data_IF_966537075944
#
_entry.id   IF_966537075944
#
_cell.length_a   1.000
_cell.length_b   1.000
_cell.length_c   1.000
_cell.angle_alpha   90.00
_cell.angle_beta   90.00
_cell.angle_gamma   90.00
#
_symmetry.space_group_name_H-M   'P 1'
#
loop_
_entity.id
_entity.type
_entity.pdbx_description
1 polymer ?
#
# COMPACT_ATOMS: atom_id res chain seq x y z
N UNK A 1 -35.05 21.74 -11.19
CA UNK A 1 -35.41 20.37 -10.25
C UNK A 1 -35.20 20.18 -8.87
N UNK A 2 -35.67 20.25 -7.56
CA UNK A 2 -35.27 20.31 -6.21
C UNK A 2 -33.76 19.05 -6.71
N UNK A 3 -32.51 19.52 -5.67
CA UNK A 3 -31.68 18.22 -5.57
C UNK A 3 -32.05 16.86 -4.73
N UNK A 4 -32.00 16.08 -5.29
CA UNK A 4 -32.34 15.13 -4.56
C UNK A 4 -31.56 13.79 -4.05
N UNK A 5 -31.11 13.16 -3.03
CA UNK A 5 -29.73 12.22 -3.04
C UNK A 5 -30.80 10.87 -2.93
N UNK A 6 -30.03 10.26 -3.56
CA UNK A 6 -30.85 8.70 -3.09
C UNK A 6 -30.95 8.08 -2.00
N UNK A 7 -31.42 6.94 -1.70
CA UNK A 7 -31.66 6.52 -0.53
C UNK A 7 -30.11 4.87 -0.81
N UNK A 8 -29.93 4.83 0.43
CA UNK A 8 -28.40 3.56 0.31
C UNK A 8 -29.60 2.44 -0.12
N UNK A 9 -28.61 1.98 -1.14
CA UNK A 9 -28.87 0.31 -1.01
C UNK A 9 -27.95 -0.68 -0.83
N UNK A 10 -28.66 -0.80 0.81
CA UNK A 10 -28.06 -1.43 1.61
C UNK A 10 -28.76 -3.07 1.37
N UNK A 11 -27.58 -4.11 1.54
CA UNK A 11 -28.29 -5.56 1.84
C UNK A 11 -28.67 -5.54 3.46
N UNK A 12 -29.88 -6.60 3.68
CA UNK A 12 -30.33 -7.18 4.53
C UNK A 12 -29.66 -7.74 5.06
N UNK A 13 -29.06 -7.96 6.75
CA UNK A 13 -28.08 -9.19 6.92
C UNK A 13 -29.25 -10.13 7.15
N UNK A 14 -30.16 -10.56 7.24
CA UNK A 14 -30.79 -11.48 7.34
C UNK A 14 -31.27 -12.28 6.48
N UNK A 15 -30.72 -11.45 5.12
CA UNK A 15 -31.12 -12.05 3.94
C UNK A 15 -29.71 -12.85 3.16
N UNK A 16 -28.97 -12.97 3.69
CA UNK A 16 -27.46 -13.82 3.33
C UNK A 16 -27.47 -14.64 4.33
N UNK A 17 -26.28 -16.00 4.52
CA UNK A 17 -26.21 -17.05 5.23
C UNK A 17 -25.52 -16.84 6.12
N UNK A 18 -25.62 -17.38 7.07
CA UNK A 18 -24.78 -17.39 8.29
C UNK A 18 -23.35 -17.93 8.29
N UNK A 19 -22.13 -17.46 8.02
CA UNK A 19 -20.93 -18.26 7.84
C UNK A 19 -20.41 -18.43 9.01
N UNK A 20 -19.42 -19.37 8.98
CA UNK A 20 -18.69 -20.06 10.36
C UNK A 20 -17.29 -19.07 9.97
N UNK A 21 -17.36 -18.03 10.87
CA UNK A 21 -15.68 -17.59 10.65
C UNK A 21 -14.94 -17.99 11.60
N UNK A 22 -13.28 -17.85 11.00
CA UNK A 22 -12.31 -17.94 11.92
C UNK A 22 -11.14 -16.79 12.00
N UNK A 23 -11.06 -16.80 12.97
CA UNK A 23 -10.40 -15.17 12.67
C UNK A 23 -8.88 -15.88 13.62
N UNK A 24 -8.62 -14.88 12.72
CA UNK A 24 -6.61 -14.81 12.64
C UNK A 24 -6.36 -13.15 13.32
N UNK A 25 -5.66 -13.44 14.35
CA UNK A 25 -5.14 -12.01 15.08
C UNK A 25 -6.40 -11.56 15.77
N UNK A 26 -6.35 -11.14 17.11
CA UNK A 26 -7.18 -10.46 17.98
C UNK A 26 -6.95 -8.85 17.89
N UNK A 27 -6.22 -8.14 17.24
CA UNK A 27 -6.14 -6.73 17.24
C UNK A 27 -7.63 -6.00 16.49
N UNK A 28 -8.26 -4.99 15.82
CA UNK A 28 -9.24 -5.13 14.99
C UNK A 28 -10.03 -5.70 15.04
N UNK A 29 -10.08 -7.13 15.00
CA UNK A 29 -10.57 -8.12 14.98
C UNK A 29 -11.85 -8.12 16.42
N UNK A 30 -11.44 -8.03 17.48
CA UNK A 30 -12.33 -7.24 18.54
C UNK A 30 -13.53 -7.01 18.27
N UNK A 31 -13.49 -5.34 17.46
CA UNK A 31 -14.74 -4.56 16.61
C UNK A 31 -15.00 -5.22 15.56
N UNK A 32 -14.29 -5.99 15.03
CA UNK A 32 -14.90 -6.99 13.64
C UNK A 32 -16.13 -7.98 14.71
N UNK A 33 -15.67 -8.56 15.85
CA UNK A 33 -16.12 -9.83 16.08
C UNK A 33 -17.42 -8.99 16.49
N UNK A 34 -17.70 -8.00 17.81
CA UNK A 34 -18.52 -7.42 18.34
C UNK A 34 -19.76 -6.87 17.27
N UNK A 35 -19.49 -6.09 16.19
CA UNK A 35 -20.21 -5.76 14.87
C UNK A 35 -20.63 -7.08 14.60
N UNK A 36 -20.48 -8.10 13.86
CA UNK A 36 -20.62 -9.31 13.23
C UNK A 36 -21.72 -9.60 13.93
N UNK A 37 -21.70 -10.22 15.37
CA UNK A 37 -22.86 -10.73 16.53
C UNK A 37 -23.54 -10.38 16.71
N UNK A 38 -23.32 -8.56 16.76
CA UNK A 38 -24.44 -7.46 17.00
C UNK A 38 -25.30 -7.19 16.03
N UNK A 39 -25.13 -7.37 14.91
CA UNK A 39 -25.87 -6.45 13.84
C UNK A 39 -25.85 -7.54 12.68
N UNK A 40 -25.61 -8.63 12.69
CA UNK A 40 -25.77 -9.70 11.67
C UNK A 40 -25.78 -11.09 12.26
N UNK A 41 -26.14 -12.04 10.66
CA UNK A 41 -26.28 -13.32 11.15
C UNK A 41 -24.94 -14.03 11.09
N UNK A 42 -23.50 -13.25 11.14
CA UNK A 42 -22.66 -13.68 10.84
C UNK A 42 -21.90 -14.50 12.41
N UNK A 43 -21.24 -15.20 12.52
CA UNK A 43 -20.42 -16.06 13.41
C UNK A 43 -18.90 -16.72 13.97
N UNK A 44 -18.51 -15.84 14.30
CA UNK A 44 -16.98 -16.44 14.50
C UNK A 44 -17.17 -17.42 15.96
N UNK A 45 -16.75 -18.35 15.30
CA UNK A 45 -16.19 -19.45 15.98
C UNK A 45 -15.19 -20.89 16.03
N UNK A 46 -14.07 -19.99 15.63
CA UNK A 46 -13.01 -20.45 15.96
C UNK A 46 -11.86 -18.95 16.25
N UNK A 47 -11.24 -18.83 16.65
CA UNK A 47 -9.57 -17.97 16.64
C UNK A 47 -8.44 -18.55 16.75
N UNK A 48 -7.62 -17.94 15.84
CA UNK A 48 -5.89 -18.19 16.46
C UNK A 48 -5.25 -16.66 16.49
N UNK A 49 -4.23 -16.82 17.41
CA UNK A 49 -3.39 -15.84 17.71
C UNK A 49 -2.10 -15.66 18.33
N UNK A 50 -0.92 -15.20 18.18
CA UNK A 50 0.37 -15.41 18.77
C UNK A 50 0.18 -15.60 20.43
N UNK A 51 -0.20 -14.73 21.21
CA UNK A 51 -0.40 -14.81 22.40
C UNK A 51 -2.10 -15.57 22.91
N UNK A 52 -1.91 -16.66 23.35
CA UNK A 52 -2.35 -18.18 23.92
C UNK A 52 -3.40 -17.69 24.96
N UNK A 53 -2.89 -16.78 25.26
CA UNK A 53 -3.61 -16.35 27.25
C UNK A 53 -5.04 -15.04 26.18
N UNK A 54 -3.82 -13.81 25.11
CA UNK A 54 -4.60 -13.08 25.25
C UNK A 54 -5.93 -13.59 24.36
N UNK A 55 -5.60 -14.50 23.29
CA UNK A 55 -5.97 -15.50 22.63
C UNK A 55 -7.82 -16.23 23.25
N UNK A 56 -7.31 -16.84 24.31
CA UNK A 56 -7.96 -17.19 25.24
C UNK A 56 -9.60 -16.34 25.59
N UNK A 57 -8.32 -15.22 26.89
CA UNK A 57 -9.39 -14.19 26.18
C UNK A 57 -10.48 -13.53 25.84
N UNK A 58 -10.05 -13.34 24.29
CA UNK A 58 -11.05 -12.72 23.46
C UNK A 58 -11.76 -13.46 23.08
N UNK A 59 -11.44 -15.11 23.49
CA UNK A 59 -12.50 -15.96 22.65
C UNK A 59 -13.63 -15.76 23.84
N UNK A 60 -12.93 -15.87 24.89
CA UNK A 60 -14.18 -16.02 26.39
C UNK A 60 -14.65 -14.96 25.58
N UNK A 61 -14.68 -13.56 26.01
CA UNK A 61 -15.45 -12.23 25.74
C UNK A 61 -16.35 -12.54 24.90
N UNK A 62 -15.87 -12.87 23.60
CA UNK A 62 -16.62 -13.32 22.73
C UNK A 62 -17.53 -14.58 22.17
N UNK A 63 -17.32 -15.24 23.06
CA UNK A 63 -18.04 -16.92 23.30
C UNK A 63 -17.88 -17.49 22.04
N UNK A 64 -16.40 -17.68 21.36
CA UNK A 64 -15.84 -17.96 20.65
C UNK A 64 -15.62 -19.48 20.97
N UNK A 65 -15.89 -20.96 20.51
CA UNK A 65 -15.91 -22.07 20.92
C UNK A 65 -14.65 -22.60 20.56
N UNK A 66 -14.06 -21.99 19.90
CA UNK A 66 -13.05 -23.06 19.65
C UNK A 66 -11.51 -22.05 19.58
N UNK A 67 -10.16 -22.31 20.34
CA UNK A 67 -9.26 -21.38 20.24
C UNK A 67 -8.42 -22.64 19.75
N UNK A 68 -7.26 -22.40 18.16
CA UNK A 68 -6.53 -23.20 17.71
C UNK A 68 -4.76 -22.42 17.88
N UNK A 69 -4.27 -23.56 18.25
CA UNK A 69 -3.02 -23.43 18.54
C UNK A 69 -2.73 -22.35 17.35
N UNK A 70 -2.61 -22.67 16.54
CA UNK A 70 -1.81 -21.89 14.77
C UNK A 70 -3.03 -21.69 13.60
N UNK A 71 -2.18 -20.98 12.44
CA UNK A 71 -2.59 -20.32 11.55
C UNK A 71 -3.38 -21.79 10.96
N UNK A 72 -2.41 -22.61 10.66
CA UNK A 72 -2.44 -24.26 9.79
C UNK A 72 -3.79 -24.84 10.29
N UNK A 73 -3.59 -25.11 12.26
CA UNK A 73 -4.58 -25.31 12.66
C UNK A 73 -6.33 -25.02 12.11
N UNK A 74 -6.36 -23.65 12.38
CA UNK A 74 -6.85 -23.18 12.55
C UNK A 74 -7.92 -22.78 10.44
N UNK A 75 -7.33 -23.36 9.62
CA UNK A 75 -7.72 -23.44 8.42
C UNK A 75 -7.93 -24.53 7.45
N UNK A 76 -7.53 -25.73 8.42
CA UNK A 76 -7.60 -27.27 8.31
C UNK A 76 -9.13 -27.57 9.12
N UNK A 77 -9.15 -26.70 9.76
CA UNK A 77 -11.05 -26.93 10.33
C UNK A 77 -11.95 -26.91 9.09
N UNK A 78 -12.60 -27.75 9.20
CA UNK A 78 -14.07 -28.23 8.43
C UNK A 78 -14.82 -27.37 8.78
N UNK A 79 -15.04 -26.70 10.34
CA UNK A 79 -15.99 -26.44 11.07
C UNK A 79 -16.23 -24.86 10.53
N UNK A 80 -15.15 -24.25 9.43
CA UNK A 80 -14.85 -22.70 9.12
C UNK A 80 -15.11 -22.63 7.48
N UNK A 81 -15.89 -21.91 7.24
CA UNK A 81 -16.74 -20.77 5.79
C UNK A 81 -15.29 -20.41 5.26
N UNK A 82 -15.17 -19.29 6.38
CA UNK A 82 -14.50 -18.12 6.10
C UNK A 82 -13.38 -17.79 6.30
N UNK A 83 -12.26 -16.88 6.51
CA UNK A 83 -11.55 -16.48 7.66
C UNK A 83 -11.36 -14.69 7.04
N UNK A 84 -10.69 -14.24 8.78
CA UNK A 84 -10.83 -12.80 8.84
C UNK A 84 -9.36 -12.56 8.92
N UNK A 85 -8.61 -12.27 8.44
CA UNK A 85 -7.13 -11.94 8.99
C UNK A 85 -6.79 -10.50 8.85
N UNK A 86 -6.53 -10.21 10.33
CA UNK A 86 -6.47 -8.95 11.27
C UNK A 86 -5.45 -8.97 12.43
N UNK A 87 -4.33 -9.29 11.04
CA UNK A 87 -2.99 -9.25 12.10
C UNK A 87 -2.35 -7.90 11.49
N UNK A 88 -0.96 -8.05 11.52
CA UNK A 88 0.11 -6.93 10.96
C UNK A 88 -0.20 -6.95 9.53
N UNK A 89 0.28 -6.18 8.74
CA UNK A 89 0.20 -5.98 6.89
C UNK A 89 1.45 -7.16 6.68
N UNK A 90 2.35 -7.52 7.49
CA UNK A 90 3.53 -8.20 6.35
C UNK A 90 3.04 -9.38 6.56
N UNK A 91 1.99 -9.88 7.63
CA UNK A 91 1.79 -11.29 7.69
C UNK A 91 0.21 -12.03 6.73
N UNK A 92 -0.22 -10.28 6.10
CA UNK A 92 -1.40 -11.37 5.25
C UNK A 92 -1.04 -12.22 4.14
N UNK A 93 -0.18 -11.77 3.76
CA UNK A 93 0.14 -12.53 2.10
C UNK A 93 0.12 -14.07 2.36
N UNK A 94 0.88 -14.52 3.82
CA UNK A 94 0.93 -16.32 3.86
C UNK A 94 -0.06 -16.66 4.28
N UNK A 95 -1.06 -15.91 5.37
CA UNK A 95 -2.19 -16.17 5.80
C UNK A 95 -3.27 -16.87 5.17
N UNK A 96 -3.29 -15.80 4.26
CA UNK A 96 -4.31 -15.52 3.17
C UNK A 96 -3.80 -16.59 2.28
N UNK A 97 -3.01 -17.13 1.40
CA UNK A 97 -2.56 -18.06 0.86
C UNK A 97 -2.79 -19.36 1.31
N UNK A 98 -2.56 -19.70 2.72
CA UNK A 98 -2.76 -21.08 3.40
C UNK A 98 -4.63 -21.36 3.31
N UNK A 99 -5.21 -20.02 4.05
CA UNK A 99 -6.55 -20.20 3.82
C UNK A 99 -7.25 -20.56 2.29
N UNK A 100 -6.62 -19.66 1.73
CA UNK A 100 -7.10 -20.21 0.20
C UNK A 100 -6.81 -21.51 -0.22
N UNK A 101 -5.23 -22.00 0.12
CA UNK A 101 -5.19 -23.52 -0.65
C UNK A 101 -5.94 -24.45 0.07
N UNK A 102 -6.71 -24.17 1.90
CA UNK A 102 -7.48 -24.76 1.95
C UNK A 102 -9.02 -24.75 1.61
N UNK A 103 -9.42 -23.87 1.17
CA UNK A 103 -10.61 -23.79 0.05
C UNK A 103 -11.36 -22.73 0.73
N UNK A 104 -10.67 -22.23 1.62
CA UNK A 104 -11.53 -20.86 2.37
C UNK A 104 -12.02 -19.71 2.00
N UNK A 105 -12.76 -18.96 1.81
CA UNK A 105 -12.87 -17.20 1.35
C UNK A 105 -12.27 -16.92 2.48
N UNK A 106 -11.83 -15.89 2.01
CA UNK A 106 -11.13 -15.20 2.84
C UNK A 106 -11.31 -13.50 2.52
N UNK A 107 -11.41 -12.88 3.86
CA UNK A 107 -11.75 -11.11 4.12
C UNK A 107 -10.29 -10.37 4.70
N UNK A 108 -9.62 -9.82 4.16
CA UNK A 108 -8.02 -9.81 4.54
C UNK A 108 -8.35 -7.93 4.70
N UNK A 109 -7.74 -7.16 6.41
CA UNK A 109 -7.79 -6.34 6.92
C UNK A 109 -7.08 -5.64 5.78
N UNK A 110 -7.00 -4.37 5.81
CA UNK A 110 -6.39 -3.49 5.08
C UNK A 110 -5.12 -2.78 5.32
N UNK A 111 -4.24 -2.46 4.21
CA UNK A 111 -3.89 -2.72 2.99
C UNK A 111 -4.24 -4.64 2.63
N UNK A 112 -4.03 -5.22 1.91
CA UNK A 112 -4.67 -6.68 1.76
C UNK A 112 -3.59 -6.97 1.64
N UNK A 113 -2.66 -6.22 1.41
CA UNK A 113 -1.31 -6.76 1.42
C UNK A 113 0.13 -5.77 1.50
N UNK A 114 1.58 -6.08 1.47
CA UNK A 114 2.61 -4.88 1.61
C UNK A 114 2.90 -4.14 0.51
N UNK A 115 2.51 -4.82 -1.06
CA UNK A 115 2.69 -3.99 -2.18
C UNK A 115 1.71 -4.93 -3.34
N UNK A 116 1.79 -4.20 -4.40
CA UNK A 116 1.01 -4.66 -5.31
C UNK A 116 1.30 -5.86 -6.35
N UNK A 117 2.27 -6.16 -6.12
CA UNK A 117 2.94 -7.78 -5.89
C UNK A 117 2.20 -8.72 -5.58
N UNK A 118 2.15 -8.59 -4.04
CA UNK A 118 1.58 -9.56 -2.94
C UNK A 118 -0.09 -9.26 -3.67
N UNK A 119 -0.65 -8.53 -3.48
CA UNK A 119 -2.03 -8.33 -3.53
C UNK A 119 -2.05 -8.52 -5.00
N UNK A 120 -1.79 -9.22 -5.96
CA UNK A 120 -1.99 -9.94 -7.47
C UNK A 120 -1.47 -11.16 -6.99
N UNK A 121 -0.81 -11.52 -6.34
CA UNK A 121 -0.81 -13.24 -5.60
C UNK A 121 -1.51 -13.42 -5.40
N UNK A 122 -2.22 -12.76 -4.13
CA UNK A 122 -3.16 -13.58 -3.19
C UNK A 122 -4.20 -13.46 -4.03
N UNK A 123 -4.78 -12.52 -4.82
CA UNK A 123 -5.65 -11.91 -5.85
C UNK A 123 -6.50 -13.52 -6.85
N UNK A 124 -5.20 -13.85 -7.55
CA UNK A 124 -4.74 -14.98 -8.45
C UNK A 124 -5.06 -16.32 -7.76
N UNK A 125 -4.54 -16.22 -6.42
CA UNK A 125 -4.79 -17.79 -5.85
C UNK A 125 -6.35 -17.84 -6.10
N UNK A 126 -6.54 -16.76 -5.12
CA UNK A 126 -7.90 -16.78 -5.08
C UNK A 126 -8.57 -17.40 -6.18
N UNK A 127 -8.81 -16.91 -7.05
CA UNK A 127 -9.42 -17.22 -8.40
C UNK A 127 -9.53 -18.25 -8.70
N UNK A 128 -8.00 -19.27 -8.92
CA UNK A 128 -7.66 -20.09 -9.12
C UNK A 128 -8.27 -21.08 -8.31
N UNK A 129 -8.30 -20.93 -6.73
CA UNK A 129 -9.01 -21.77 -6.02
C UNK A 129 -10.67 -21.89 -6.15
N UNK A 130 -11.24 -20.59 -6.98
CA UNK A 130 -12.30 -20.38 -6.84
C UNK A 130 -13.64 -19.75 -5.84
N UNK A 131 -12.42 -19.08 -4.88
CA UNK A 131 -12.91 -18.73 -3.15
C UNK A 131 -13.21 -17.63 -3.55
N UNK A 132 -13.94 -16.45 -2.57
CA UNK A 132 -14.04 -15.10 -2.12
C UNK A 132 -13.12 -14.56 -1.68
N UNK A 133 -12.12 -13.76 -2.85
CA UNK A 133 -10.83 -12.56 -1.53
C UNK A 133 -11.70 -11.63 -1.81
N UNK A 134 -11.21 -10.70 -0.73
CA UNK A 134 -11.61 -9.24 -0.33
C UNK A 134 -11.09 -8.89 0.47
N UNK A 135 -10.47 -7.47 -0.04
CA UNK A 135 -9.94 -6.43 0.99
C UNK A 135 -11.08 -5.94 2.22
N UNK A 136 -10.62 -6.06 3.15
CA UNK A 136 -11.39 -5.54 4.16
C UNK A 136 -11.80 -3.86 4.06
N UNK A 137 -11.34 -3.08 2.55
CA UNK A 137 -11.76 -1.93 2.53
C UNK A 137 -13.23 -1.22 3.21
N UNK A 138 -13.67 -1.61 4.82
CA UNK A 138 -15.23 -1.21 4.93
C UNK A 138 -15.84 -0.06 4.87
N UNK A 139 -14.86 0.85 3.86
CA UNK A 139 -15.23 2.42 3.55
C UNK A 139 -16.56 2.33 2.36
N UNK A 140 -16.10 0.94 1.42
CA UNK A 140 -16.67 0.63 0.75
C UNK A 140 -17.90 0.32 0.18
N UNK A 141 -18.16 -0.45 2.24
CA UNK A 141 -19.57 -0.95 2.19
C UNK A 141 -20.76 -0.11 3.07
N UNK A 142 -20.19 1.01 3.54
CA UNK A 142 -21.11 2.13 4.06
C UNK A 142 -21.98 1.95 3.14
N UNK A 143 -23.34 2.54 4.02
CA UNK A 143 -24.33 3.24 3.02
C UNK A 143 -24.44 4.52 2.64
N UNK A 144 -23.52 5.43 2.94
CA UNK A 144 -22.58 6.79 2.56
C UNK A 144 -21.89 6.41 1.22
N UNK A 145 -21.29 5.19 0.97
CA UNK A 145 -20.54 5.14 -0.14
C UNK A 145 -21.17 4.56 -1.20
N UNK A 146 -22.73 3.83 -1.47
CA UNK A 146 -23.39 3.70 -1.93
C UNK A 146 -24.67 4.97 -2.41
N UNK A 147 -24.62 5.64 -1.73
CA UNK A 147 -24.79 7.26 -2.02
C UNK A 147 -23.98 7.93 -2.71
N UNK A 148 -23.01 7.53 -2.81
CA UNK A 148 -21.72 8.27 -3.46
C UNK A 148 -21.45 7.71 -5.05
N UNK A 149 -22.14 6.43 -4.93
CA UNK A 149 -21.66 5.51 -6.34
C UNK A 149 -23.20 6.12 -6.66
N UNK A 150 -24.29 6.33 -6.24
CA UNK A 150 -25.21 6.33 -7.19
C UNK A 150 -25.03 7.34 -7.92
N UNK A 151 -25.06 8.60 -7.12
CA UNK A 151 -24.41 10.26 -7.78
C UNK A 151 -23.74 9.94 -8.79
N UNK A 152 -22.35 9.24 -8.52
CA UNK A 152 -21.52 9.21 -9.78
C UNK A 152 -22.01 8.54 -10.73
N UNK A 153 -22.89 7.75 -10.70
CA UNK A 153 -23.20 6.84 -11.64
C UNK A 153 -24.48 7.25 -12.64
N UNK A 154 -25.14 8.31 -11.59
CA UNK A 154 -26.07 9.18 -12.36
C UNK A 154 -25.67 10.30 -13.21
N UNK A 155 -24.58 10.66 -13.23
CA UNK A 155 -24.12 11.43 -14.09
C UNK A 155 -24.42 13.24 -13.57
N UNK A 156 -25.01 13.08 -12.44
CA UNK A 156 -25.25 14.31 -12.10
C UNK A 156 -24.26 15.69 -11.83
N UNK A 157 -23.64 14.80 -11.64
CA UNK A 157 -22.41 16.06 -11.27
C UNK A 157 -21.70 16.79 -12.41
N UNK A 158 -22.05 16.16 -13.84
CA UNK A 158 -21.20 16.31 -15.50
C UNK A 158 -20.07 15.46 -15.15
N UNK A 159 -19.07 16.56 -15.51
CA UNK A 159 -17.92 15.80 -16.36
C UNK A 159 -17.30 15.98 -15.03
N UNK A 160 -16.72 14.84 -14.09
CA UNK A 160 -15.84 14.88 -13.00
C UNK A 160 -14.21 15.18 -13.44
N UNK A 161 -13.53 16.29 -12.51
CA UNK A 161 -12.63 17.09 -12.88
C UNK A 161 -11.30 16.69 -11.79
N UNK A 162 -11.81 16.78 -10.15
CA UNK A 162 -11.33 16.48 -9.27
C UNK A 162 -12.01 16.15 -8.07
N UNK A 163 -10.70 14.72 -7.28
CA UNK A 163 -11.26 14.59 -6.36
C UNK A 163 -10.22 15.21 -5.37
N UNK A 164 -10.94 15.40 -4.22
CA UNK A 164 -9.98 15.36 -2.77
C UNK A 164 -9.90 14.57 -1.80
N UNK A 165 -9.48 14.35 -1.23
CA UNK A 165 -9.42 13.09 -0.32
C UNK A 165 -8.02 12.96 0.87
N UNK A 166 -8.34 13.48 1.97
CA UNK A 166 -7.37 13.37 3.36
C UNK A 166 -7.56 12.49 4.09
N UNK A 167 -6.13 11.98 4.73
CA UNK A 167 -6.73 11.28 6.09
C UNK A 167 -5.57 11.43 6.94
N UNK A 168 -5.01 12.02 7.75
CA UNK A 168 -4.25 12.01 8.74
C UNK A 168 -4.42 12.42 10.15
N UNK A 169 -3.32 11.79 10.93
CA UNK A 169 -3.41 12.17 12.52
C UNK A 169 -2.09 12.48 13.13
N UNK A 170 -1.88 13.29 14.66
CA UNK A 170 -0.54 13.33 15.08
C UNK A 170 -0.21 12.39 15.80
N UNK A 171 0.70 10.97 15.80
CA UNK A 171 1.18 10.36 16.51
C UNK A 171 2.20 10.36 17.00
N UNK A 172 3.03 10.44 18.33
CA UNK A 172 4.58 10.11 19.09
C UNK A 172 5.39 8.82 17.87
N UNK A 173 6.34 8.99 17.88
CA UNK A 173 6.86 8.22 16.74
C UNK A 173 7.69 7.34 18.15
N UNK A 174 6.94 6.04 18.03
CA UNK A 174 7.46 4.69 18.51
C UNK A 174 8.02 3.82 17.24
N UNK A 175 9.37 3.57 17.45
CA UNK A 175 9.88 2.88 16.13
C UNK A 175 9.91 0.83 16.64
N UNK A 176 8.94 1.10 17.45
CA UNK A 176 8.15 -0.61 17.74
C UNK A 176 6.88 -0.90 17.54
N UNK A 177 6.33 0.15 17.34
CA UNK A 177 4.80 0.36 17.17
C UNK A 177 4.22 0.07 15.19
N UNK A 178 3.42 -0.45 15.15
CA UNK A 178 2.75 -0.80 13.91
C UNK A 178 3.23 0.35 13.25
N UNK A 179 3.16 1.64 13.81
CA UNK A 179 2.91 2.56 12.01
C UNK A 179 4.44 3.17 12.18
N UNK A 180 5.03 3.21 13.19
CA UNK A 180 6.42 3.40 12.74
C UNK A 180 7.67 2.25 12.41
N UNK A 181 7.02 0.77 12.71
CA UNK A 181 7.92 0.25 12.68
C UNK A 181 7.87 -0.54 10.96
N UNK A 182 8.96 -0.13 10.04
CA UNK A 182 9.69 -0.80 8.45
C UNK A 182 9.01 -2.04 8.58
N UNK A 183 9.13 -3.05 9.90
CA UNK A 183 8.97 -4.47 9.18
C UNK A 183 8.01 -4.44 9.42
N UNK A 184 7.30 -3.74 10.46
CA UNK A 184 5.43 -4.09 10.49
C UNK A 184 4.57 -3.62 9.32
N UNK A 185 4.93 -3.04 8.45
CA UNK A 185 4.05 -2.19 7.74
C UNK A 185 4.00 -0.69 7.70
N UNK A 186 4.92 -0.13 8.55
CA UNK A 186 4.45 1.53 8.77
C UNK A 186 4.77 2.72 7.96
N UNK A 187 4.19 3.45 8.36
CA UNK A 187 3.99 4.84 7.34
C UNK A 187 3.28 5.05 6.86
N UNK A 188 2.67 6.32 7.02
CA UNK A 188 1.47 7.17 6.51
C UNK A 188 0.69 6.36 5.55
N UNK A 189 1.26 6.19 4.20
CA UNK A 189 0.58 5.72 2.95
C UNK A 189 -0.15 4.21 3.15
N UNK A 190 1.03 3.41 3.72
CA UNK A 190 -0.14 1.72 3.69
C UNK A 190 -1.04 1.97 5.30
N UNK A 191 -1.07 3.01 5.89
CA UNK A 191 -2.05 2.73 7.21
C UNK A 191 -3.18 3.72 6.73
N UNK A 192 -3.03 5.06 6.51
CA UNK A 192 -3.80 6.01 6.87
C UNK A 192 -4.48 6.57 4.94
N UNK A 193 -3.18 6.37 4.31
CA UNK A 193 -3.16 7.00 2.85
C UNK A 193 -3.65 6.22 1.77
N UNK A 194 -4.18 4.91 2.43
CA UNK A 194 -4.58 3.89 1.59
C UNK A 194 -6.45 4.34 1.54
N UNK A 195 -7.07 4.44 2.65
CA UNK A 195 -8.11 5.26 2.76
C UNK A 195 -8.67 6.80 1.61
N UNK A 196 -7.77 7.63 1.42
CA UNK A 196 -7.90 8.92 0.44
C UNK A 196 -7.70 8.42 -1.13
N UNK A 197 -6.32 7.09 -1.37
CA UNK A 197 -6.24 6.14 -2.81
C UNK A 197 -7.58 5.82 -3.08
N UNK A 198 -7.95 4.61 -1.99
CA UNK A 198 -8.49 4.21 -2.71
C UNK A 198 -10.28 4.85 -2.70
N UNK A 199 -10.87 5.56 -1.89
CA UNK A 199 -11.64 6.64 -2.53
C UNK A 199 -11.65 7.12 -3.88
N UNK A 200 -10.39 7.85 -3.94
CA UNK A 200 -9.87 8.54 -5.49
C UNK A 200 -10.03 7.44 -6.38
N UNK A 201 -9.59 6.20 -6.28
CA UNK A 201 -9.96 4.94 -7.35
C UNK A 201 -11.14 4.75 -6.96
N UNK A 202 -12.14 4.45 -6.17
CA UNK A 202 -14.05 4.37 -6.93
C UNK A 202 -14.31 5.19 -7.67
N UNK A 203 -13.98 6.52 -7.90
CA UNK A 203 -14.53 7.77 -8.28
C UNK A 203 -13.93 7.93 -9.71
N UNK A 204 -12.61 7.63 -10.17
CA UNK A 204 -11.57 8.08 -11.29
C UNK A 204 -11.37 6.85 -11.67
N UNK A 205 -11.36 5.65 -11.10
CA UNK A 205 -10.20 4.51 -11.67
C UNK A 205 -8.85 4.49 -11.20
N UNK A 206 -8.02 3.77 -11.97
CA UNK A 206 -6.54 3.59 -12.29
C UNK A 206 -5.90 5.27 -12.38
N UNK A 207 -4.97 6.01 -12.36
CA UNK A 207 -4.08 6.95 -12.62
C UNK A 207 -3.83 5.77 -14.08
N UNK A 208 -2.86 6.81 -14.82
CA UNK A 208 -1.69 7.25 -16.09
C UNK A 208 -0.63 7.65 -15.56
N UNK A 209 -0.65 8.65 -13.76
CA UNK A 209 0.22 9.24 -13.46
C UNK A 209 0.19 9.43 -12.21
N UNK A 210 1.59 9.42 -11.22
CA UNK A 210 1.11 9.76 -9.77
C UNK A 210 2.84 10.62 -9.67
N UNK A 211 2.24 11.58 -9.04
CA UNK A 211 3.35 12.49 -8.29
C UNK A 211 2.96 12.74 -6.87
N UNK A 212 3.95 12.30 -6.38
CA UNK A 212 4.13 12.06 -4.56
C UNK A 212 5.62 13.35 -3.93
N UNK A 213 4.94 14.05 -2.88
CA UNK A 213 6.08 14.60 -1.98
C UNK A 213 5.57 14.20 -0.95
N UNK A 214 6.43 14.00 0.05
CA UNK A 214 6.54 14.07 1.66
C UNK A 214 8.15 13.61 2.57
N UNK A 215 7.51 13.51 3.73
CA UNK A 215 8.69 12.89 4.26
C UNK A 215 9.20 11.89 5.07
N UNK A 216 9.80 11.24 5.15
CA UNK A 216 10.31 9.97 5.94
C UNK A 216 10.95 10.29 7.78
N UNK A 217 10.10 9.33 8.17
CA UNK A 217 11.05 9.36 9.97
C UNK A 217 12.41 9.08 9.67
N UNK A 218 13.91 10.34 10.12
CA UNK A 218 14.82 9.73 9.98
C UNK A 218 14.89 8.50 11.00
N UNK A 219 14.27 7.74 11.92
CA UNK A 219 15.00 7.31 12.79
C UNK A 219 14.46 5.52 12.08
N UNK A 220 13.40 5.47 11.58
CA UNK A 220 12.48 4.39 11.32
C UNK A 220 12.53 4.58 10.06
N UNK A 221 12.56 5.37 8.84
CA UNK A 221 12.57 4.97 7.55
C UNK A 221 11.40 4.96 6.72
N UNK A 222 10.34 4.96 7.71
CA UNK A 222 9.02 5.34 7.10
C UNK A 222 8.38 6.62 6.55
N UNK A 223 7.67 6.52 5.64
CA UNK A 223 7.10 7.99 5.47
C UNK A 223 5.83 8.25 6.42
N UNK A 224 6.41 9.86 6.77
CA UNK A 224 5.55 10.07 7.91
C UNK A 224 4.36 11.18 7.29
N UNK A 225 4.76 11.98 6.75
CA UNK A 225 3.55 12.61 6.00
C UNK A 225 3.50 12.86 3.68
N UNK A 226 2.93 12.15 3.08
CA UNK A 226 2.79 12.26 2.13
C UNK A 226 1.60 13.25 1.34
N UNK A 227 1.75 14.09 0.27
CA UNK A 227 0.64 15.00 -0.68
C UNK A 227 0.87 14.10 -2.22
N UNK A 228 0.38 13.64 -2.74
CA UNK A 228 0.12 12.95 -4.06
C UNK A 228 -0.75 13.48 -5.36
N UNK A 229 -0.57 13.53 -6.25
CA UNK A 229 -1.25 14.47 -7.27
C UNK A 229 -1.24 13.14 -8.32
N UNK A 230 -2.51 12.77 -8.44
CA UNK A 230 -2.60 11.69 -9.57
C UNK A 230 -3.71 11.92 -10.50
N UNK A 231 -3.27 11.38 -11.50
CA UNK A 231 -3.57 11.76 -13.01
C UNK A 231 -4.47 10.92 -13.67
N UNK A 232 -5.28 10.58 -14.28
CA UNK A 232 -6.07 9.61 -15.02
C UNK A 232 -6.24 9.82 -16.21
N UNK A 233 -6.40 8.73 -17.38
CA UNK A 233 -6.32 8.93 -18.61
C UNK A 233 -7.27 9.78 -19.52
N UNK A 234 -8.35 9.82 -19.09
CA UNK A 234 -9.15 11.27 -19.28
C UNK A 234 -9.34 12.42 -18.57
N UNK A 235 -7.66 12.94 -17.81
CA UNK A 235 -7.45 14.04 -17.67
C UNK A 235 -7.90 14.59 -16.39
N UNK A 236 -8.94 13.64 -15.73
CA UNK A 236 -9.48 13.99 -14.42
C UNK A 236 -8.26 13.57 -12.89
N UNK A 237 -8.06 14.24 -12.16
CA UNK A 237 -7.35 14.35 -11.35
C UNK A 237 -7.54 14.50 -9.77
N UNK A 238 -6.69 13.75 -9.13
CA UNK A 238 -7.08 13.37 -7.55
C UNK A 238 -5.84 14.23 -6.93
N UNK A 239 -5.85 14.82 -5.89
CA UNK A 239 -5.08 16.04 -4.81
C UNK A 239 -5.10 14.97 -3.41
N UNK A 240 -4.68 14.25 -3.01
CA UNK A 240 -4.54 13.20 -1.94
C UNK A 240 -3.24 13.44 -0.62
N UNK A 241 -3.61 13.76 0.41
CA UNK A 241 -2.83 13.80 1.79
C UNK A 241 -3.24 12.81 2.35
N UNK A 242 -1.92 12.56 3.48
CA UNK A 242 -1.82 11.65 4.42
C UNK A 242 -0.55 11.62 5.38
N UNK A 243 -1.34 12.16 6.64
CA UNK A 243 0.18 12.09 7.73
C UNK A 243 -0.20 11.49 9.11
N UNK A 244 1.13 10.75 9.70
CA UNK A 244 1.52 10.72 10.82
C UNK A 244 1.70 11.67 11.72
N UNK A 245 2.16 12.64 11.70
CA UNK A 245 2.43 14.20 11.95
C UNK A 245 1.67 15.27 12.33
N UNK A 246 0.35 15.21 11.24
CA UNK A 246 -0.58 15.96 11.40
C UNK A 246 -1.77 15.64 11.42
N UNK A 247 -2.64 16.25 12.13
CA UNK A 247 -4.25 16.21 12.51
C UNK A 247 -4.96 16.79 10.89
N UNK A 248 -5.10 16.13 10.03
CA UNK A 248 -6.09 16.49 8.67
C UNK A 248 -7.71 16.44 9.32
N UNK A 249 -8.20 16.96 8.36
CA UNK A 249 -9.78 17.03 8.09
C UNK A 249 -10.32 15.94 8.17
N UNK A 250 -10.24 15.15 7.40
CA UNK A 250 -10.88 13.44 6.80
C UNK A 250 -11.86 14.04 6.13
N UNK A 251 -11.93 14.61 5.49
CA UNK A 251 -12.79 15.05 4.49
C UNK A 251 -12.24 14.34 2.99
N UNK A 252 -13.63 13.90 2.32
CA UNK A 252 -13.52 13.69 0.46
C UNK A 252 -14.47 14.75 -0.21
N UNK A 253 -13.97 14.89 -1.57
CA UNK A 253 -14.67 15.13 -2.33
C UNK A 253 -14.74 15.08 -3.71
N UNK A 254 -15.76 14.97 -4.52
CA UNK A 254 -16.00 15.06 -5.95
C UNK A 254 -16.65 16.19 -6.54
N UNK A 255 -15.45 16.44 -7.39
CA UNK A 255 -15.55 17.92 -8.35
C UNK A 255 -16.33 17.56 -9.71
N UNK A 256 -17.57 17.76 -10.18
CA UNK A 256 -17.72 17.76 -11.61
C UNK A 256 -17.84 19.24 -12.49
N UNK A 257 -18.15 19.57 -13.34
CA UNK A 257 -18.44 20.84 -14.24
C UNK A 257 -19.65 21.29 -13.72
N UNK A 258 -20.91 20.64 -13.21
CA UNK A 258 -22.55 20.78 -12.37
C UNK A 258 -22.55 21.04 -11.08
N UNK A 259 -21.62 20.22 -10.56
CA UNK A 259 -21.45 20.62 -8.84
C UNK A 259 -20.16 19.84 -8.27
N UNK A 260 -20.77 19.51 -7.05
CA UNK A 260 -20.08 18.66 -5.86
C UNK A 260 -20.69 18.12 -5.53
N UNK A 261 -19.96 16.54 -4.69
CA UNK A 261 -20.52 16.17 -3.84
C UNK A 261 -19.41 16.46 -2.71
N UNK A 262 -19.91 16.59 -1.34
CA UNK A 262 -18.48 16.62 -0.10
C UNK A 262 -19.02 15.79 0.34
N UNK A 263 -18.10 14.83 1.38
CA UNK A 263 -18.25 13.34 2.36
C UNK A 263 -17.88 14.16 3.48
N UNK A 264 -18.82 13.79 4.59
CA UNK A 264 -18.47 14.76 5.78
C UNK A 264 -17.45 14.05 6.62
N UNK A 265 -16.93 14.42 7.44
CA UNK A 265 -15.85 13.57 8.20
C UNK A 265 -16.27 12.60 9.22
N UNK A 266 -15.39 11.66 9.64
CA UNK A 266 -14.33 11.52 8.49
C UNK A 266 -15.12 10.75 7.49
N UNK A 267 -14.35 10.79 6.29
CA UNK A 267 -15.14 10.20 5.06
C UNK A 267 -15.22 8.91 4.78
N UNK A 268 -14.56 7.82 5.75
CA UNK A 268 -14.07 6.35 5.53
C UNK A 268 -15.06 5.70 6.56
N UNK A 269 -16.01 6.66 7.53
CA UNK A 269 -17.02 5.87 8.79
C UNK A 269 -18.20 6.41 8.56
N UNK A 270 -19.29 6.21 8.88
CA UNK A 270 -20.65 6.63 8.89
C UNK A 270 -20.79 8.28 9.31
N UNK A 271 -20.41 9.20 8.33
CA UNK A 271 -20.97 10.62 8.52
C UNK A 271 -21.88 11.35 7.46
N UNK A 272 -21.75 11.11 6.36
CA UNK A 272 -22.78 11.58 5.47
C UNK A 272 -22.23 12.50 4.27
N UNK A 273 -23.30 13.08 3.61
CA UNK A 273 -22.72 13.78 1.93
C UNK A 273 -23.61 15.28 2.01
N UNK A 274 -23.21 16.11 1.25
CA UNK A 274 -24.04 17.19 0.50
C UNK A 274 -23.65 17.30 -0.93
N UNK A 275 -24.60 17.24 -0.82
CA UNK A 275 -25.09 16.67 -2.49
C UNK A 275 -25.10 18.87 -3.33
N UNK A 276 -24.18 19.64 -4.26
CA UNK A 276 -24.39 21.00 -4.43
C UNK A 276 -24.39 20.37 -5.74
N UNK A 277 -25.48 21.59 -6.79
CA UNK A 277 -25.89 21.59 -8.10
C UNK A 277 -25.65 22.98 -8.44
N UNK A 278 -24.98 23.20 -9.22
CA UNK A 278 -25.39 24.62 -10.00
C UNK A 278 -24.24 25.31 -10.18
N UNK A 279 -24.15 26.50 -10.25
CA UNK A 279 -22.83 27.48 -10.38
C UNK A 279 -23.06 28.63 -9.60
N UNK A 280 -22.12 29.60 -9.23
CA UNK A 280 -22.09 31.09 -8.70
C UNK A 280 -23.15 31.80 -9.42
N UNK A 281 -23.11 31.96 -10.66
CA UNK A 281 -23.86 32.82 -11.67
C UNK A 281 -25.44 32.16 -11.34
N UNK A 282 -25.57 31.15 -11.74
CA UNK A 282 -26.76 30.32 -12.14
C UNK A 282 -27.82 30.06 -10.84
N UNK A 283 -27.45 30.50 -9.76
CA UNK A 283 -27.77 30.07 -8.31
C UNK A 283 -27.14 28.20 -7.97
N UNK A 284 -27.20 27.96 -7.13
CA UNK A 284 -26.53 26.63 -6.08
C UNK A 284 -28.19 25.93 -5.38
N UNK A 285 -28.27 24.54 -5.48
CA UNK A 285 -29.30 24.12 -4.66
C UNK A 285 -28.21 22.97 -4.10
N UNK A 286 -28.73 22.94 -3.47
CA UNK A 286 -27.87 21.59 -1.96
C UNK A 286 -28.74 20.91 -1.18
N UNK A 287 -28.60 19.48 -0.54
CA UNK A 287 -29.07 18.98 0.09
C UNK A 287 -28.08 17.98 0.67
N UNK A 288 -28.19 17.22 1.79
CA UNK A 288 -27.62 16.64 2.96
C UNK A 288 -28.23 14.96 3.28
N UNK A 289 -27.41 14.33 3.14
CA UNK A 289 -27.85 13.16 3.70
C UNK A 289 -27.05 12.22 4.87
N UNK A 290 -27.51 12.15 5.81
CA UNK A 290 -26.51 11.78 7.37
C UNK A 290 -27.12 10.75 6.99
N UNK A 291 -25.51 10.24 7.55
CA UNK A 291 -25.44 8.67 8.53
C UNK A 291 -25.72 8.51 9.75
N UNK A 292 -26.71 8.00 10.34
CA UNK A 292 -27.28 8.00 11.77
C UNK A 292 -26.48 6.77 12.12
N UNK A 293 -26.20 5.81 11.34
CA UNK A 293 -25.48 4.37 11.67
C UNK A 293 -24.81 4.54 12.60
N UNK A 294 -24.38 3.17 12.69
CA UNK A 294 -23.40 2.66 14.35
C UNK A 294 -21.88 2.97 14.57
N UNK A 295 -22.00 4.35 14.51
CA UNK A 295 -20.94 4.60 14.89
C UNK A 295 -19.67 3.94 15.78
N UNK A 296 -18.05 3.94 16.02
CA UNK A 296 -17.62 4.22 14.57
C UNK A 296 -17.32 2.43 13.83
N UNK A 297 -17.35 1.82 14.83
CA UNK A 297 -17.05 0.28 14.50
C UNK A 297 -18.51 -0.94 13.60
N UNK A 298 -19.67 -0.46 14.55
CA UNK A 298 -20.52 -1.21 14.49
C UNK A 298 -20.58 -1.40 12.69
N UNK A 299 -20.35 -0.27 11.99
CA UNK A 299 -20.33 -0.11 10.23
C UNK A 299 -19.74 -1.32 9.82
N UNK A 300 -18.69 -2.09 10.40
CA UNK A 300 -18.10 -3.22 10.36
C UNK A 300 -18.49 -4.47 9.30
N UNK A 301 -20.09 -4.65 10.32
CA UNK A 301 -20.77 -5.63 9.91
C UNK A 301 -21.49 -5.49 8.53
N UNK A 302 -21.38 -4.19 7.74
CA UNK A 302 -21.59 -3.94 6.32
C UNK A 302 -20.94 -4.70 5.64
N UNK A 303 -19.23 -5.01 5.69
CA UNK A 303 -18.56 -5.87 4.40
C UNK A 303 -18.91 -6.99 4.93
N UNK A 304 -18.82 -7.34 6.43
CA UNK A 304 -19.37 -8.94 6.33
C UNK A 304 -20.39 -9.53 5.68
N UNK A 305 -21.78 -8.75 5.84
CA UNK A 305 -23.13 -8.75 5.11
C UNK A 305 -22.42 -8.76 3.82
N UNK A 306 -22.24 -7.79 2.98
CA UNK A 306 -21.81 -8.26 1.80
C UNK A 306 -21.06 -9.29 1.57
N UNK A 307 -19.48 -9.67 1.87
CA UNK A 307 -19.30 -10.72 1.94
C UNK A 307 -20.14 -12.20 1.93
N UNK A 308 -20.64 -12.10 2.39
CA UNK A 308 -21.74 -13.54 2.58
C UNK A 308 -22.57 -13.35 1.79
N UNK A 309 -23.16 -12.48 1.41
CA UNK A 309 -24.12 -12.47 0.22
C UNK A 309 -23.29 -12.75 -1.43
N UNK A 310 -22.23 -12.11 -1.13
CA UNK A 310 -20.63 -12.30 -2.40
C UNK A 310 -20.58 -14.30 -2.40
N UNK A 311 -19.91 -14.90 -1.22
CA UNK A 311 -19.92 -16.09 -1.15
C UNK A 311 -21.48 -16.85 -1.83
N UNK A 312 -22.56 -16.29 -1.50
CA UNK A 312 -23.86 -16.99 -1.41
C UNK A 312 -24.19 -16.74 -2.87
N UNK A 313 -23.75 -15.98 -3.54
CA UNK A 313 -23.74 -15.77 -5.23
C UNK A 313 -22.70 -16.37 -5.96
N UNK A 314 -21.47 -16.98 -5.64
CA UNK A 314 -20.23 -17.84 -5.98
C UNK A 314 -19.18 -16.97 -6.33
N UNK A 315 -19.20 -15.59 -6.18
CA UNK A 315 -18.71 -14.41 -6.73
C UNK A 315 -16.99 -14.68 -6.39
N UNK A 316 -16.02 -14.82 -6.92
CA UNK A 316 -14.24 -14.77 -6.29
C UNK A 316 -13.66 -13.30 -5.78
N UNK A 317 -14.69 -12.11 -6.43
CA UNK A 317 -14.45 -10.71 -5.64
C UNK A 317 -15.26 -10.05 -5.49
N UNK A 318 -15.26 -8.62 -4.91
CA UNK A 318 -16.19 -8.03 -4.74
C UNK A 318 -16.61 -7.30 -5.64
N UNK A 319 -17.80 -7.05 -6.08
CA UNK A 319 -18.19 -6.38 -7.26
C UNK A 319 -18.22 -4.94 -7.13
N UNK A 320 -18.04 -4.39 -6.05
CA UNK A 320 -17.85 -2.61 -5.53
C UNK A 320 -16.49 -2.58 -4.69
N UNK A 321 -15.67 -3.61 -5.14
CA UNK A 321 -13.78 -3.31 -4.94
C UNK A 321 -13.49 -4.68 -5.73
N UNK A 322 -13.44 -4.72 -7.02
CA UNK A 322 -12.90 -5.71 -7.84
C UNK A 322 -11.29 -5.79 -7.56
N UNK A 323 -10.64 -6.66 -7.36
CA UNK A 323 -9.41 -7.38 -7.27
C UNK A 323 -8.71 -6.31 -8.17
N UNK A 324 -8.63 -6.24 -9.60
CA UNK A 324 -7.72 -4.92 -10.31
C UNK A 324 -7.84 -3.43 -9.69
N UNK A 325 -8.55 -2.61 -9.31
CA UNK A 325 -8.84 -1.85 -8.12
C UNK A 325 -7.78 -2.23 -7.30
N UNK A 326 -7.77 -3.18 -6.05
CA UNK A 326 -7.17 -3.09 -5.11
C UNK A 326 -5.85 -3.34 -5.45
N UNK A 327 -5.23 -3.91 -6.34
CA UNK A 327 -3.60 -4.00 -6.91
C UNK A 327 -3.60 -2.54 -7.37
N UNK A 328 -4.31 -1.97 -8.06
CA UNK A 328 -4.02 -0.30 -8.54
C UNK A 328 -4.22 0.66 -7.86
N UNK A 329 -4.41 0.72 -6.17
CA UNK A 329 -4.28 1.41 -5.43
C UNK A 329 -3.08 0.97 -4.24
N UNK A 330 -2.59 -0.11 -4.58
CA UNK A 330 -1.41 -0.56 -3.79
C UNK A 330 -0.19 -0.28 -5.13
N UNK A 331 -0.48 -0.49 -6.23
CA UNK A 331 0.54 0.14 -7.58
C UNK A 331 0.73 1.47 -6.71
N UNK A 332 -0.72 2.52 -7.11
CA UNK A 332 -0.24 3.52 -6.52
C UNK A 332 0.37 4.24 -4.95
N UNK A 333 0.41 3.20 -4.61
CA UNK A 333 1.06 3.66 -2.97
C UNK A 333 2.81 2.66 -3.37
N UNK A 334 2.63 2.06 -3.88
CA UNK A 334 4.45 1.78 -4.62
C UNK A 334 4.63 2.65 -5.22
N UNK A 335 4.15 3.27 -5.85
CA UNK A 335 4.68 4.33 -6.85
C UNK A 335 5.02 5.32 -5.76
N UNK A 336 4.04 6.07 -4.81
CA UNK A 336 4.01 7.03 -3.67
C UNK A 336 5.08 6.76 -2.80
N UNK A 337 5.59 5.65 -2.50
CA UNK A 337 6.78 5.12 -1.19
C UNK A 337 7.98 5.35 -2.29
N UNK A 338 8.13 4.94 -3.38
CA UNK A 338 9.29 4.65 -4.33
C UNK A 338 9.38 6.56 -4.92
N UNK A 339 8.57 7.25 -4.70
CA UNK A 339 9.25 8.83 -5.28
C UNK A 339 9.93 9.28 -3.87
N UNK A 340 8.58 8.97 -2.73
CA UNK A 340 9.44 9.66 -1.48
C UNK A 340 10.39 9.22 -0.89
N UNK A 341 10.76 7.70 -0.83
CA UNK A 341 11.66 7.31 -0.60
C UNK A 341 12.93 8.22 -1.50
N UNK A 342 13.24 8.15 -2.46
CA UNK A 342 14.23 8.50 -3.48
C UNK A 342 14.57 10.15 -3.27
N UNK A 343 13.13 10.96 -2.58
CA UNK A 343 13.61 12.17 -1.92
C UNK A 343 14.47 12.24 -0.72
N UNK A 344 13.66 11.51 -0.01
CA UNK A 344 14.69 11.22 1.47
C UNK A 344 15.95 11.36 1.30
N UNK A 345 16.45 9.97 0.12
CA UNK A 345 17.48 9.83 -0.22
C UNK A 345 18.77 11.11 -0.37
N UNK A 346 19.45 11.55 -0.15
CA UNK A 346 20.41 13.03 -0.77
C UNK A 346 20.68 12.29 -1.90
N UNK A 347 21.41 13.60 -2.49
CA UNK A 347 21.79 13.37 -4.31
C UNK A 347 22.66 12.09 -4.21
N UNK A 348 22.17 11.70 -5.05
CA UNK A 348 23.09 10.65 -6.12
C UNK A 348 24.62 10.62 -5.67
N UNK A 349 25.39 9.87 -5.56
CA UNK A 349 26.52 9.48 -5.58
C UNK A 349 27.11 9.07 -7.27
N UNK A 350 27.82 9.71 -7.85
CA UNK A 350 28.53 9.05 -8.99
C UNK A 350 29.70 8.99 -8.49
N UNK A 351 30.10 7.80 -8.14
CA UNK A 351 31.84 6.94 -7.80
C UNK A 351 32.13 6.80 -9.16
N UNK A 352 33.70 7.49 -9.52
CA UNK A 352 34.27 7.21 -11.02
C UNK A 352 35.84 7.07 -10.52
N UNK A 353 36.38 5.92 -10.65
CA UNK A 353 38.21 5.61 -10.80
C UNK A 353 38.59 5.64 -12.21
N UNK A 354 39.38 6.78 -12.33
CA UNK A 354 40.01 6.53 -13.80
C UNK A 354 41.62 5.82 -13.35
N UNK A 355 42.60 5.02 -14.43
CA UNK A 355 43.32 4.00 -13.22
C UNK A 355 44.33 3.71 -14.70
N UNK A 356 45.73 3.14 -14.94
CA UNK A 356 46.30 2.64 -15.35
C UNK A 356 46.73 0.80 -15.18
N UNK A 357 46.70 0.12 -15.68
CA UNK A 357 47.29 -1.12 -15.36
C UNK A 357 49.02 -1.21 -15.31
N UNK A 358 49.70 -2.02 -14.15
CA UNK A 358 50.71 -2.64 -14.74
C UNK A 358 50.84 -3.60 -16.04
N UNK A 359 49.90 -4.25 -16.82
CA UNK A 359 49.93 -5.33 -17.71
C UNK A 359 49.75 -4.69 -18.89
N UNK A 360 50.67 -5.38 -19.84
CA UNK A 360 50.57 -4.81 -21.01
C UNK A 360 49.36 -4.58 -21.60
N UNK A 361 49.09 -3.81 -22.88
CA UNK A 361 47.68 -3.30 -23.15
C UNK A 361 47.55 -4.73 -23.91
N UNK A 362 45.99 -4.73 -24.15
CA UNK A 362 45.72 -6.58 -24.93
C UNK A 362 45.99 -7.74 -24.36
N UNK A 363 46.84 -7.39 -22.69
CA UNK A 363 47.06 -8.62 -22.73
C UNK A 363 45.69 -9.55 -21.85
N UNK A 364 46.00 -10.95 -21.55
CA UNK A 364 44.99 -11.61 -21.08
C UNK A 364 44.99 -11.29 -19.05
N UNK A 365 45.91 -10.90 -18.76
CA UNK A 365 46.33 -9.93 -17.64
C UNK A 365 45.19 -8.98 -17.31
N UNK A 366 45.46 -7.91 -18.34
CA UNK A 366 44.18 -6.84 -18.30
C UNK A 366 42.43 -7.24 -18.36
N UNK A 367 42.72 -7.77 -19.57
CA UNK A 367 41.30 -8.28 -20.03
C UNK A 367 40.65 -9.00 -19.03
N UNK A 368 41.69 -10.10 -18.01
CA UNK A 368 41.20 -10.74 -16.71
C UNK A 368 40.89 -9.56 -15.37
N UNK A 369 41.84 -8.71 -15.10
CA UNK A 369 41.68 -7.65 -14.19
C UNK A 369 40.12 -6.79 -14.86
N UNK A 370 39.81 -6.22 -15.90
CA UNK A 370 38.54 -5.21 -16.12
C UNK A 370 37.49 -6.37 -15.46
N UNK A 371 37.52 -8.04 -16.42
CA UNK A 371 36.17 -8.80 -16.30
C UNK A 371 35.92 -9.06 -14.74
N UNK A 372 37.38 -9.41 -14.29
CA UNK A 372 37.05 -9.74 -12.90
C UNK A 372 36.54 -8.56 -11.91
N UNK A 373 36.75 -7.40 -12.38
CA UNK A 373 36.46 -5.51 -11.26
C UNK A 373 34.80 -5.92 -11.73
N UNK A 374 34.67 -6.28 -13.16
CA UNK A 374 32.77 -6.20 -13.05
C UNK A 374 32.13 -7.28 -12.70
N UNK A 375 32.58 -8.27 -12.50
CA UNK A 375 31.37 -9.52 -11.48
C UNK A 375 31.88 -8.89 -10.72
N UNK A 376 32.59 -8.71 -9.80
CA UNK A 376 32.71 -8.07 -8.34
C UNK A 376 32.27 -7.39 -7.93
N UNK A 377 32.54 -5.91 -8.43
CA UNK A 377 31.73 -4.74 -7.90
C UNK A 377 30.72 -4.29 -7.88
N UNK A 378 29.96 -4.96 -9.60
CA UNK A 378 28.76 -4.69 -9.72
C UNK A 378 28.08 -5.64 -9.03
N UNK A 379 28.44 -6.66 -8.69
CA UNK A 379 27.52 -7.43 -7.87
C UNK A 379 27.05 -7.18 -6.20
N UNK A 380 27.95 -5.99 -5.90
CA UNK A 380 28.05 -4.98 -4.32
C UNK A 380 26.38 -4.29 -4.23
N UNK A 381 25.70 -4.54 -3.23
CA UNK A 381 24.79 -4.23 -3.17
C UNK A 381 24.72 -2.76 -2.98
N UNK A 382 24.14 -1.77 -3.52
CA UNK A 382 24.30 -0.65 -3.67
C UNK A 382 24.45 0.20 -4.95
N UNK A 383 24.99 -0.61 -5.76
CA UNK A 383 25.94 -0.12 -6.85
C UNK A 383 25.00 -0.86 -8.19
N UNK A 384 24.59 0.41 -8.36
CA UNK A 384 23.98 0.80 -10.10
C UNK A 384 24.95 1.72 -11.38
N UNK A 385 24.37 1.13 -12.23
CA UNK A 385 25.16 1.47 -13.44
C UNK A 385 26.62 1.39 -14.04
N UNK A 386 27.00 0.64 -13.25
CA UNK A 386 28.65 0.12 -13.11
C UNK A 386 28.86 0.10 -15.16
N UNK A 387 29.94 0.71 -15.09
CA UNK A 387 30.38 1.11 -16.61
C UNK A 387 32.25 0.90 -16.70
N UNK A 388 32.86 0.59 -17.61
CA UNK A 388 33.99 -0.17 -17.96
C UNK A 388 34.00 0.88 -19.37
N UNK A 389 35.23 1.62 -19.05
CA UNK A 389 35.52 2.72 -20.32
C UNK A 389 37.03 2.87 -20.49
N UNK A 390 37.27 2.76 -22.09
CA UNK A 390 38.64 3.19 -22.03
C UNK A 390 38.87 4.52 -22.53
N UNK A 391 39.81 5.68 -22.27
CA UNK A 391 40.46 6.75 -21.88
C UNK A 391 40.73 6.31 -23.93
N UNK A 392 40.47 7.06 -24.74
CA UNK A 392 41.02 7.83 -25.96
C UNK A 392 41.68 8.76 -26.07
N UNK A 393 41.22 10.27 -24.99
CA UNK A 393 42.07 10.95 -25.29
C UNK A 393 43.65 10.94 -25.09
N UNK A 394 44.80 11.79 -25.67
CA UNK A 394 45.83 11.51 -25.34
C UNK A 394 46.11 12.23 -24.20
N UNK A 395 45.28 12.83 -24.13
CA UNK A 395 45.63 13.83 -22.95
C UNK A 395 45.66 13.66 -21.39
N UNK A 396 45.34 12.47 -21.06
CA UNK A 396 45.87 11.43 -19.55
C UNK A 396 46.63 10.48 -19.93
N UNK A 397 47.38 9.78 -18.98
CA UNK A 397 48.02 8.49 -19.03
C UNK A 397 47.10 7.54 -18.12
N UNK A 398 45.85 7.93 -17.90
CA UNK A 398 44.89 6.84 -17.38
C UNK A 398 44.34 6.14 -18.54
N UNK A 399 44.39 5.08 -18.64
CA UNK A 399 43.56 4.45 -19.92
C UNK A 399 42.45 3.48 -20.11
N UNK A 400 42.12 3.52 -18.32
CA UNK A 400 40.20 3.13 -17.61
C UNK A 400 39.80 3.48 -17.01
N UNK A 401 38.90 3.65 -17.14
CA UNK A 401 37.66 4.08 -15.89
C UNK A 401 36.86 3.10 -15.54
N UNK A 402 36.42 2.82 -14.44
CA UNK A 402 34.79 2.29 -13.78
C UNK A 402 34.43 3.16 -13.22
N UNK A 403 33.14 3.01 -13.54
CA UNK A 403 32.00 4.78 -12.97
C UNK A 403 30.46 3.94 -12.37
N UNK A 404 30.46 4.21 -11.73
CA UNK A 404 29.27 3.29 -11.04
C UNK A 404 28.14 4.82 -10.26
N UNK A 405 27.21 4.39 -9.96
CA UNK A 405 26.20 5.33 -9.31
C UNK A 405 25.34 4.90 -7.90
N UNK A 406 25.57 5.70 -6.64
CA UNK A 406 24.88 4.91 -5.91
C UNK A 406 23.72 5.70 -5.49
N UNK A 407 22.75 5.97 -4.35
CA UNK A 407 21.00 6.16 -4.66
C UNK A 407 21.50 7.57 -3.52
N UNK A 408 22.44 7.49 -2.49
CA UNK A 408 23.26 8.65 -1.88
C UNK A 408 24.71 8.69 -1.30
N UNK A 409 25.25 9.30 -0.28
CA UNK A 409 25.96 8.92 0.36
C UNK A 409 26.14 8.06 1.26
N UNK A 410 25.08 7.55 1.74
CA UNK A 410 24.80 6.18 3.02
C UNK A 410 25.11 5.07 1.88
N UNK A 411 24.70 4.89 0.91
CA UNK A 411 25.00 3.73 0.29
C UNK A 411 26.33 3.66 -0.81
N UNK A 412 26.89 5.26 -1.11
CA UNK A 412 27.90 4.95 -1.36
C UNK A 412 29.29 4.65 -0.20
N UNK A 413 28.83 5.11 0.78
CA UNK A 413 29.72 4.50 2.25
C UNK A 413 29.59 3.76 2.85
N UNK A 414 28.51 2.52 2.45
CA UNK A 414 28.16 1.29 2.64
C UNK A 414 28.81 0.23 1.46
N UNK A 415 28.97 0.98 0.13
CA UNK A 415 29.88 0.00 -0.67
C UNK A 415 31.29 0.22 -0.57
N UNK A 416 31.69 1.24 -0.17
CA UNK A 416 33.51 1.39 0.32
C UNK A 416 33.81 0.47 1.41
N UNK A 417 32.65 0.54 2.74
CA UNK A 417 33.45 -0.03 3.67
C UNK A 417 32.89 -1.84 3.55
N UNK A 418 32.59 -2.18 2.25
CA UNK A 418 32.08 -3.80 2.02
C UNK A 418 33.19 -4.62 1.93
N UNK A 419 33.47 -5.89 2.50
CA UNK A 419 33.74 -6.32 2.51
C UNK A 419 34.70 -7.26 1.19
N UNK A 420 33.79 -7.11 0.04
CA UNK A 420 34.15 -7.59 -1.01
C UNK A 420 35.18 -6.83 -1.98
N UNK A 421 34.41 -5.00 -1.46
CA UNK A 421 35.19 -4.04 -2.02
C UNK A 421 36.75 -4.02 -1.60
N UNK A 422 36.67 -3.80 -0.30
CA UNK A 422 38.34 -3.98 0.23
C UNK A 422 38.69 -4.86 0.19
N UNK A 423 38.39 -6.35 0.16
CA UNK A 423 38.81 -7.94 -0.50
C UNK A 423 39.54 -7.15 -2.08
N UNK A 424 38.99 -7.05 -3.04
CA UNK A 424 38.78 -6.45 -4.19
C UNK A 424 40.43 -5.73 -4.54
N UNK A 425 40.09 -4.10 -3.60
CA UNK A 425 41.37 -3.50 -3.42
C UNK A 425 42.47 -4.08 -3.12
N UNK A 426 42.31 -4.56 -1.98
CA UNK A 426 43.79 -5.56 -1.38
C UNK A 426 44.49 -6.63 -2.28
N UNK A 427 43.54 -7.02 -2.99
CA UNK A 427 44.37 -8.74 -3.68
C UNK A 427 44.43 -7.97 -4.98
N UNK A 428 43.70 -7.47 -5.65
CA UNK A 428 43.82 -7.01 -7.50
C UNK A 428 44.16 -6.00 -7.39
N UNK A 429 43.14 -4.52 -6.88
CA UNK A 429 43.51 -3.24 -7.32
C UNK A 429 45.20 -2.31 -6.89
N UNK A 430 45.85 -2.67 -5.46
CA UNK A 430 47.11 -2.46 -5.07
C UNK A 430 47.93 -3.20 -5.89
N UNK A 431 47.78 -4.23 -6.47
CA UNK A 431 49.21 -4.77 -7.36
C UNK A 431 49.11 -4.91 -8.53
N UNK A 432 47.86 -4.00 -9.34
CA UNK A 432 47.66 -4.46 -10.52
C UNK A 432 47.40 -3.01 -11.13
N UNK A 433 47.05 -1.82 -9.99
CA UNK A 433 46.85 -0.70 -10.67
C UNK A 433 48.11 0.19 -10.66
N UNK A 434 48.32 0.90 -11.58
CA UNK A 434 49.82 1.83 -11.66
C UNK A 434 49.54 3.27 -11.16
N UNK A 435 48.64 3.32 -11.56
CA UNK A 435 48.14 5.18 -11.25
C UNK A 435 46.96 5.31 -11.23
N UNK A 436 46.54 6.33 -10.53
CA UNK A 436 44.77 6.39 -10.78
C UNK A 436 43.83 7.74 -10.05
N UNK A 437 43.44 8.14 -10.43
CA UNK A 437 42.25 9.43 -9.92
C UNK A 437 40.67 8.82 -9.97
N UNK A 438 40.49 9.60 -8.34
CA UNK A 438 38.87 8.88 -8.02
C UNK A 438 38.38 10.15 -7.73
N UNK A 439 36.96 10.19 -8.13
CA UNK A 439 36.16 11.26 -8.17
C UNK A 439 35.29 10.73 -7.68
N UNK A 440 34.07 11.43 -6.60
CA UNK A 440 33.31 11.15 -5.59
C UNK A 440 32.17 12.90 -6.11
N UNK A 441 30.95 12.51 -6.96
CA UNK A 441 30.06 13.71 -7.25
C UNK A 441 29.04 13.44 -6.82
N UNK A 442 28.69 14.47 -6.55
CA UNK A 442 26.78 14.49 -6.24
C UNK A 442 26.01 14.83 -7.60
N UNK A 443 25.14 13.88 -7.93
CA UNK A 443 24.51 14.39 -8.57
C UNK A 443 22.99 15.34 -8.82
N UNK A 444 23.24 16.60 -9.07
CA UNK A 444 22.34 17.32 -8.96
C UNK A 444 21.18 17.17 -9.88
N UNK A 445 20.33 17.83 -9.32
CA UNK A 445 19.11 17.38 -10.42
C UNK A 445 19.10 18.68 -11.89
N UNK A 446 19.04 18.05 -12.71
CA UNK A 446 19.10 18.75 -14.07
C UNK A 446 17.93 19.40 -13.78
#
# INVERSE_FOLDING_TARGET
MPVTLPAPRTIDPASVPALRWGVIGTGIADAFVAAIHSRSVQRAVAVTARDAEKTRAFAEKHGIATVHASVEALVADSGIDAVYIATPHPLHRAQALAAIAAGKHVLIEKPIAMSAEEAREITSAGRAAGVLVMEAMWARYLPQADVIRQVVESGVLGEIRLVTADFGFSVPVDPTGRLWAKELGGGALLDAGVYPISFASSVLGAPVSVTASGTTDPGTGVDASVDLLLTTGSGARALLSTSLETSLPVEAMVLGSEGRLAVHSPFFGPSGVTLTLGSMSSGQDSEVWTDDGPWPYGALSFQATAFASYVAAGLVESPVHPHHEVVSVLATIDEARRQVAARASGPAVQHTVAFSLVHEPGSAAEEEFLASARRTLSAIPGVTGFTVNRQVSPKSELTWQFSMVFADRAAFAAYDAHPVHVEFVRTRWVGEVADFQELDLEVLPG
#
